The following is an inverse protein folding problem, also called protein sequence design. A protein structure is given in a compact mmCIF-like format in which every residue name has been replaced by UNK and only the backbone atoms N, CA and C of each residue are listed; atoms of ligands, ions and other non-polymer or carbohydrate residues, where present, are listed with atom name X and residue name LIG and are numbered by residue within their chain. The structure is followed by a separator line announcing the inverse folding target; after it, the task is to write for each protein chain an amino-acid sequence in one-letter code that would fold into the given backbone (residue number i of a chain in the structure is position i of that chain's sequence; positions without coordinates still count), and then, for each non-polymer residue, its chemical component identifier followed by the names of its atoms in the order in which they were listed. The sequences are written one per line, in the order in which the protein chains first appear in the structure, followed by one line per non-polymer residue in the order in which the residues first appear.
data_IF_064373793526
#
_entry.id   IF_064373793526
#
_cell.length_a   1.000
_cell.length_b   1.000
_cell.length_c   1.000
_cell.angle_alpha   90.00
_cell.angle_beta   90.00
_cell.angle_gamma   90.00
#
_symmetry.space_group_name_H-M   'P 1'
#
loop_
_entity.id
_entity.type
_entity.pdbx_description
1 polymer ?
#
# COMPACT_ATOMS: atom_id res chain seq x y z
N UNK A 1 -25.97 -5.80 -36.32
CA UNK A 1 -26.65 -6.65 -35.77
C UNK A 1 -26.22 -6.58 -34.02
N UNK A 2 -26.87 -6.08 -33.30
CA UNK A 2 -26.14 -5.15 -32.27
C UNK A 2 -26.58 -6.41 -31.23
N UNK A 3 -25.98 -7.71 -31.10
CA UNK A 3 -25.80 -9.02 -29.95
C UNK A 3 -25.25 -8.11 -28.33
N UNK A 4 -26.49 -7.95 -27.63
CA UNK A 4 -26.25 -7.21 -26.43
C UNK A 4 -26.12 -8.54 -25.86
N UNK A 5 -25.49 -8.31 -24.75
CA UNK A 5 -25.48 -9.98 -23.89
C UNK A 5 -26.63 -9.62 -23.09
N UNK A 6 -26.95 -10.94 -22.84
CA UNK A 6 -28.43 -11.30 -22.00
C UNK A 6 -28.50 -10.61 -20.09
N UNK A 7 -27.17 -10.32 -20.18
CA UNK A 7 -27.15 -9.57 -18.81
C UNK A 7 -27.59 -7.76 -18.82
N UNK A 8 -27.58 -7.48 -20.69
CA UNK A 8 -27.61 -5.96 -20.45
C UNK A 8 -28.88 -6.14 -21.11
N UNK A 9 -30.03 -7.19 -21.11
CA UNK A 9 -30.63 -7.06 -21.62
C UNK A 9 -32.44 -6.23 -20.75
N UNK A 10 -32.06 -5.57 -19.73
CA UNK A 10 -32.78 -4.91 -18.96
C UNK A 10 -33.95 -5.83 -17.93
N UNK A 11 -33.77 -6.95 -18.27
CA UNK A 11 -34.38 -8.43 -16.75
C UNK A 11 -33.32 -8.68 -16.10
N UNK A 12 -33.84 -7.50 -14.75
CA UNK A 12 -34.03 -8.13 -13.61
C UNK A 12 -33.99 -9.73 -13.34
N UNK A 13 -33.17 -10.49 -13.47
CA UNK A 13 -32.86 -11.77 -12.47
C UNK A 13 -33.63 -11.71 -11.63
N UNK A 14 -34.65 -11.60 -10.99
CA UNK A 14 -35.32 -11.47 -9.96
C UNK A 14 -34.32 -13.06 -9.56
N UNK A 15 -33.34 -13.09 -8.26
CA UNK A 15 -33.08 -14.19 -7.61
C UNK A 15 -34.17 -14.62 -7.02
N UNK A 16 -34.51 -15.98 -7.01
CA UNK A 16 -35.54 -16.52 -6.17
C UNK A 16 -35.32 -16.66 -4.43
N UNK A 17 -34.67 -15.82 -4.43
CA UNK A 17 -33.70 -15.81 -2.58
C UNK A 17 -34.18 -14.88 -2.39
N UNK A 18 -35.51 -14.80 -1.54
CA UNK A 18 -36.08 -13.95 -0.60
C UNK A 18 -35.53 -13.82 0.68
N UNK A 19 -35.08 -15.31 1.21
CA UNK A 19 -34.55 -15.17 2.61
C UNK A 19 -33.14 -14.78 2.77
N UNK A 20 -32.45 -13.79 3.23
CA UNK A 20 -31.23 -13.45 3.41
C UNK A 20 -30.80 -14.82 3.96
N UNK A 21 -29.25 -15.04 3.13
CA UNK A 21 -28.35 -16.54 3.74
C UNK A 21 -27.80 -16.28 4.75
N UNK A 22 -28.41 -17.30 5.93
CA UNK A 22 -28.52 -17.60 7.32
C UNK A 22 -26.86 -17.91 6.92
N UNK A 23 -25.90 -17.35 7.63
CA UNK A 23 -24.32 -17.28 7.69
C UNK A 23 -23.91 -18.52 9.31
N UNK A 24 -23.97 -19.68 8.67
CA UNK A 24 -23.45 -21.12 8.68
C UNK A 24 -21.81 -20.57 9.67
N UNK A 25 -22.36 -20.51 10.55
CA UNK A 25 -20.28 -20.79 11.37
C UNK A 25 -19.75 -22.31 11.84
N UNK A 26 -19.29 -22.82 10.99
CA UNK A 26 -18.76 -23.77 11.14
C UNK A 26 -17.39 -23.68 12.04
N UNK A 27 -17.47 -24.19 13.18
CA UNK A 27 -16.57 -24.06 14.04
C UNK A 27 -15.36 -25.33 13.93
N UNK A 28 -15.37 -26.10 13.08
CA UNK A 28 -14.55 -27.16 12.69
C UNK A 28 -13.60 -26.58 11.41
N UNK A 29 -14.16 -25.72 10.47
CA UNK A 29 -13.45 -24.91 9.48
C UNK A 29 -12.03 -24.67 9.78
N UNK A 30 -11.26 -25.53 8.95
CA UNK A 30 -9.56 -25.30 9.47
C UNK A 30 -9.44 -23.88 9.39
N UNK A 31 -10.20 -22.37 8.73
CA UNK A 31 -9.62 -21.19 8.57
C UNK A 31 -10.26 -21.13 10.11
N UNK A 32 -11.20 -21.15 10.83
CA UNK A 32 -11.55 -21.35 12.05
C UNK A 32 -11.08 -21.77 13.24
N UNK A 33 -9.80 -22.99 13.14
CA UNK A 33 -9.30 -23.57 13.78
C UNK A 33 -7.80 -22.93 13.45
N UNK A 34 -7.58 -22.26 12.57
CA UNK A 34 -6.00 -21.61 11.78
C UNK A 34 -6.28 -20.15 12.85
N UNK A 35 -7.40 -19.62 12.82
CA UNK A 35 -7.47 -18.38 13.38
C UNK A 35 -7.32 -18.38 14.82
N UNK A 36 -7.65 -19.60 15.40
CA UNK A 36 -7.58 -19.81 16.98
C UNK A 36 -6.66 -20.37 17.46
N UNK A 37 -6.02 -21.09 16.44
CA UNK A 37 -4.76 -21.75 16.94
C UNK A 37 -3.56 -20.38 16.86
N UNK A 38 -3.78 -19.53 15.80
CA UNK A 38 -2.67 -18.61 15.48
C UNK A 38 -1.73 -19.14 14.98
N UNK A 39 -0.77 -18.36 14.52
CA UNK A 39 0.56 -18.83 13.26
C UNK A 39 1.66 -19.48 14.59
N UNK A 40 2.70 -19.90 14.07
CA UNK A 40 3.87 -20.57 15.33
C UNK A 40 4.66 -19.75 14.88
N UNK A 41 4.59 -18.84 13.73
CA UNK A 41 5.99 -17.88 13.89
C UNK A 41 5.67 -16.54 14.73
N UNK A 42 4.42 -16.23 14.68
CA UNK A 42 3.87 -14.79 15.54
C UNK A 42 4.27 -15.62 17.18
N UNK A 43 3.84 -16.36 17.34
CA UNK A 43 4.31 -17.14 18.81
C UNK A 43 5.77 -17.41 19.33
N UNK A 44 6.76 -17.75 18.52
CA UNK A 44 8.14 -17.79 18.58
C UNK A 44 8.80 -16.89 18.79
N UNK A 45 8.20 -15.27 17.55
CA UNK A 45 8.66 -14.41 18.01
C UNK A 45 8.35 -13.67 18.69
N UNK A 46 6.99 -14.01 19.47
CA UNK A 46 6.89 -13.27 21.05
C UNK A 46 7.49 -13.64 22.52
N UNK A 47 7.68 -15.10 22.32
CA UNK A 47 8.67 -15.78 22.86
C UNK A 47 10.19 -15.24 23.26
N UNK A 48 10.60 -15.41 21.95
CA UNK A 48 11.91 -14.47 21.93
C UNK A 48 12.25 -13.22 22.19
N UNK A 49 11.03 -12.36 22.17
CA UNK A 49 10.93 -10.83 22.27
C UNK A 49 10.68 -10.82 23.94
N UNK A 50 10.40 -11.76 24.81
CA UNK A 50 9.94 -11.94 26.00
C UNK A 50 11.35 -12.84 26.52
N UNK A 51 12.03 -13.40 26.04
CA UNK A 51 13.51 -13.53 26.75
C UNK A 51 14.26 -12.46 26.51
N UNK A 52 14.45 -12.16 25.23
CA UNK A 52 14.88 -10.90 25.03
C UNK A 52 15.55 -10.31 26.24
N UNK A 53 14.07 -9.66 26.46
CA UNK A 53 13.58 -8.90 27.41
C UNK A 53 14.30 -8.81 28.61
N UNK A 54 13.60 -10.50 29.29
CA UNK A 54 14.53 -10.95 30.63
C UNK A 54 15.47 -11.05 30.39
N UNK A 55 16.67 -11.68 29.56
CA UNK A 55 17.84 -11.39 29.36
C UNK A 55 18.82 -10.14 29.82
N UNK A 56 17.91 -8.59 28.94
CA UNK A 56 18.32 -7.18 29.01
C UNK A 56 18.05 -7.09 30.34
N UNK A 57 17.16 -7.50 30.94
CA UNK A 57 16.81 -7.24 32.51
C UNK A 57 18.03 -7.69 33.31
N UNK A 58 18.04 -9.28 32.91
CA UNK A 58 19.07 -9.74 33.87
C UNK A 58 20.87 -9.31 33.46
N UNK A 59 20.93 -8.58 32.12
CA UNK A 59 21.92 -8.11 31.86
C UNK A 59 21.89 -6.59 32.60
N UNK A 60 21.17 -5.95 33.42
CA UNK A 60 21.61 -4.74 33.95
C UNK A 60 22.71 -5.30 35.22
N UNK A 61 23.52 -5.31 35.11
CA UNK A 61 24.48 -5.57 36.22
C UNK A 61 24.60 -4.60 37.67
N UNK A 62 23.74 -3.74 37.40
CA UNK A 62 23.39 -3.05 38.90
C UNK A 62 23.13 -3.50 39.92
N UNK A 63 23.84 -4.10 40.68
CA UNK A 63 23.79 -4.51 42.12
C UNK A 63 24.66 -5.64 42.81
N UNK A 64 25.24 -6.14 41.24
CA UNK A 64 26.28 -7.74 41.31
C UNK A 64 27.79 -7.15 41.96
N UNK A 65 28.44 -7.98 42.45
CA UNK A 65 29.75 -8.08 42.91
C UNK A 65 30.77 -7.49 41.60
N UNK A 66 30.29 -8.55 40.67
CA UNK A 66 30.69 -8.02 39.62
C UNK A 66 30.64 -7.00 38.41
N UNK A 67 29.47 -6.74 38.87
CA UNK A 67 29.33 -5.28 38.43
C UNK A 67 29.89 -3.87 39.02
N UNK A 68 30.05 -3.91 40.18
CA UNK A 68 30.76 -2.74 41.04
C UNK A 68 32.26 -2.81 40.41
N UNK A 69 33.06 -3.97 40.18
CA UNK A 69 34.61 -3.96 40.11
C UNK A 69 34.65 -4.12 38.27
N UNK A 70 33.64 -3.71 37.43
CA UNK A 70 33.35 -3.07 36.13
C UNK A 70 32.93 -1.73 36.04
N UNK A 71 32.75 -0.66 37.32
CA UNK A 71 33.08 0.34 36.89
C UNK A 71 31.63 0.60 36.71
N UNK A 72 30.11 -0.05 36.41
CA UNK A 72 28.66 0.39 36.39
C UNK A 72 28.54 0.67 37.63
N UNK A 73 28.19 2.39 37.72
CA UNK A 73 27.47 2.78 38.72
C UNK A 73 26.15 2.93 38.84
N UNK A 74 25.79 2.19 40.16
CA UNK A 74 24.41 2.06 40.59
C UNK A 74 23.41 3.33 40.23
N UNK A 75 22.49 3.23 39.96
CA UNK A 75 21.11 4.49 39.88
C UNK A 75 20.95 3.73 41.19
N UNK A 76 20.47 5.18 41.87
CA UNK A 76 19.84 5.20 42.91
C UNK A 76 18.46 4.58 42.95
N UNK A 77 18.09 3.59 43.59
CA UNK A 77 16.26 3.60 43.56
C UNK A 77 15.65 4.01 44.40
N UNK A 78 15.66 5.33 44.28
CA UNK A 78 15.24 6.85 45.03
C UNK A 78 14.59 7.39 44.66
N UNK A 79 13.13 7.19 43.65
CA UNK A 79 12.33 7.62 43.47
C UNK A 79 11.79 6.70 42.33
N UNK A 80 10.21 6.40 41.60
CA UNK A 80 9.76 5.53 40.87
C UNK A 80 10.31 6.54 39.90
N UNK A 81 10.82 6.73 39.03
CA UNK A 81 11.10 6.70 37.38
C UNK A 81 9.69 7.23 37.06
N UNK A 82 9.12 7.96 36.67
CA UNK A 82 7.97 8.02 35.99
C UNK A 82 7.97 6.95 34.77
N UNK A 83 6.74 6.14 34.94
CA UNK A 83 6.94 5.11 33.73
C UNK A 83 6.67 6.60 33.03
N UNK A 84 7.71 6.37 31.96
CA UNK A 84 7.99 7.30 30.75
C UNK A 84 6.73 6.46 29.82
N UNK A 85 5.21 7.00 30.25
CA UNK A 85 4.00 7.10 28.82
C UNK A 85 4.74 7.58 28.19
N UNK A 86 5.87 6.12 26.92
CA UNK A 86 6.26 6.25 26.12
C UNK A 86 4.46 7.40 25.34
N UNK A 87 4.88 8.35 24.92
CA UNK A 87 3.93 9.66 24.56
C UNK A 87 2.86 8.40 23.37
N UNK A 88 2.05 8.08 23.40
CA UNK A 88 1.18 7.15 22.75
C UNK A 88 1.09 7.83 21.57
N UNK A 89 2.04 7.42 20.36
CA UNK A 89 2.39 8.25 19.09
C UNK A 89 1.60 8.04 18.69
N UNK A 90 0.35 8.97 18.45
CA UNK A 90 -0.93 8.81 17.40
C UNK A 90 -0.19 8.23 16.27
N UNK A 91 -1.40 7.20 16.40
CA UNK A 91 -0.74 6.16 15.05
C UNK A 91 -0.40 6.80 13.63
N UNK A 92 -1.15 8.17 13.63
CA UNK A 92 -0.32 8.92 12.52
C UNK A 92 1.13 9.38 12.42
N UNK A 93 1.67 9.67 13.66
CA UNK A 93 3.03 10.14 13.67
C UNK A 93 4.08 8.63 13.52
N UNK A 94 4.05 7.59 14.02
CA UNK A 94 4.10 6.44 13.80
C UNK A 94 4.28 5.75 12.19
N UNK A 95 3.66 5.99 11.54
CA UNK A 95 3.20 6.36 10.16
C UNK A 95 3.75 7.16 9.11
N UNK A 96 4.61 8.28 9.64
CA UNK A 96 5.32 9.35 8.77
C UNK A 96 6.69 8.68 9.12
N UNK A 97 7.17 8.05 10.13
CA UNK A 97 8.32 7.49 10.52
C UNK A 97 8.43 6.05 9.81
N UNK A 98 7.69 5.39 9.24
CA UNK A 98 7.49 4.24 9.15
C UNK A 98 6.91 4.31 7.50
N UNK A 99 7.13 5.76 6.89
CA UNK A 99 6.51 5.88 5.47
C UNK A 99 8.13 5.74 4.33
N UNK A 100 8.95 5.66 5.63
CA UNK A 100 10.57 4.93 4.64
C UNK A 100 10.90 3.41 4.84
N UNK A 101 10.08 2.55 5.92
CA UNK A 101 10.41 1.40 6.33
C UNK A 101 10.25 0.13 5.57
N UNK A 102 9.05 0.47 5.11
CA UNK A 102 7.90 -0.57 4.30
C UNK A 102 8.46 -0.95 2.34
N UNK A 103 9.16 0.40 2.24
CA UNK A 103 9.65 0.66 1.04
C UNK A 103 10.77 -0.52 0.57
N UNK A 104 10.75 -1.23 -0.27
CA UNK A 104 11.63 -2.44 -0.27
C UNK A 104 13.20 -1.49 -0.81
N UNK A 105 14.50 -2.11 -0.71
CA UNK A 105 15.85 -1.43 -0.82
C UNK A 105 15.92 -0.90 -2.42
N UNK A 106 14.88 -2.28 -2.46
CA UNK A 106 15.08 -1.29 -4.38
C UNK A 106 14.33 0.03 -4.72
N UNK A 107 13.25 0.59 -4.17
CA UNK A 107 12.56 2.11 -3.78
C UNK A 107 13.54 2.77 -3.27
N UNK A 108 14.16 2.71 -2.22
CA UNK A 108 15.68 3.55 -1.80
C UNK A 108 16.71 4.03 -2.39
N UNK A 109 17.18 2.72 -3.51
CA UNK A 109 18.71 2.66 -3.93
C UNK A 109 18.77 3.66 -5.46
N UNK A 110 17.26 3.73 -5.61
CA UNK A 110 17.16 4.25 -7.48
C UNK A 110 16.30 5.19 -7.07
N UNK A 111 17.00 6.23 -8.47
CA UNK A 111 15.78 7.70 -8.82
C UNK A 111 14.04 6.96 -9.28
N UNK A 112 13.15 7.70 -8.92
CA UNK A 112 11.84 7.61 -9.55
C UNK A 112 12.21 7.36 -10.73
N UNK A 113 13.01 7.62 -12.08
CA UNK A 113 13.58 8.01 -13.27
C UNK A 113 13.94 6.12 -13.29
N UNK A 114 14.79 5.97 -12.53
CA UNK A 114 15.25 4.20 -12.77
C UNK A 114 14.28 3.11 -12.69
N UNK A 115 13.73 3.79 -11.33
CA UNK A 115 12.22 2.48 -11.01
C UNK A 115 11.82 2.42 -12.15
N UNK A 116 10.98 3.29 -12.70
CA UNK A 116 10.50 3.51 -14.21
C UNK A 116 10.27 2.72 -15.27
N UNK A 117 12.00 2.64 -15.41
CA UNK A 117 12.59 1.73 -16.40
C UNK A 117 12.47 0.47 -15.79
N UNK A 118 11.94 -0.23 -14.86
CA UNK A 118 12.42 -1.16 -14.64
C UNK A 118 10.97 -1.82 -14.52
N UNK A 119 9.95 -1.18 -14.78
CA UNK A 119 8.24 -1.84 -14.74
C UNK A 119 8.30 -2.29 -16.44
N UNK A 120 7.71 -3.52 -16.27
CA UNK A 120 7.26 -4.39 -17.49
C UNK A 120 7.18 -3.50 -18.48
N UNK A 121 6.13 -2.24 -18.44
CA UNK A 121 5.42 -1.87 -19.21
C UNK A 121 6.94 -0.81 -20.15
N UNK A 122 7.88 -0.17 -19.35
CA UNK A 122 8.52 0.16 -20.21
C UNK A 122 9.32 -0.26 -21.92
N UNK A 123 9.69 -1.98 -21.69
CA UNK A 123 10.57 -2.68 -22.48
C UNK A 123 9.59 -2.61 -23.76
N UNK A 124 7.85 -2.69 -23.49
CA UNK A 124 7.07 -2.37 -24.56
C UNK A 124 6.34 -0.97 -25.03
N UNK A 125 6.77 -0.13 -24.65
CA UNK A 125 6.56 1.62 -24.42
C UNK A 125 6.37 1.69 -26.46
N UNK A 126 7.52 1.72 -26.77
CA UNK A 126 7.29 2.12 -28.23
C UNK A 126 6.21 1.65 -29.25
N UNK A 127 6.08 0.52 -28.93
CA UNK A 127 5.20 -0.42 -29.54
C UNK A 127 3.75 -0.33 -29.40
N UNK A 128 3.83 -0.31 -27.91
CA UNK A 128 2.20 0.21 -26.93
C UNK A 128 1.52 1.70 -27.93
N UNK A 129 2.44 2.39 -27.89
CA UNK A 129 2.34 3.73 -28.20
C UNK A 129 1.89 4.10 -30.44
N UNK A 130 2.58 2.62 -30.85
CA UNK A 130 2.61 2.74 -32.69
C UNK A 130 0.98 2.42 -32.63
N UNK A 131 0.45 1.06 -31.50
CA UNK A 131 -0.67 1.04 -31.90
C UNK A 131 -1.66 1.36 -31.37
N UNK A 132 -2.00 2.54 -29.96
CA UNK A 132 -2.27 3.26 -29.81
C UNK A 132 -2.51 4.42 -31.09
N UNK A 133 -1.90 4.53 -31.56
CA UNK A 133 -1.58 5.37 -32.46
C UNK A 133 -2.39 5.67 -34.06
N UNK A 134 -2.42 3.88 -34.10
CA UNK A 134 -3.20 3.31 -35.47
C UNK A 134 -4.45 2.78 -35.01
N UNK A 135 -5.00 2.83 -34.03
CA UNK A 135 -5.99 1.89 -33.05
C UNK A 135 -7.04 2.86 -32.55
N UNK A 136 -8.21 3.44 -33.03
CA UNK A 136 -9.09 4.05 -32.39
C UNK A 136 -9.25 3.31 -31.13
N UNK A 137 -9.23 2.36 -30.80
CA UNK A 137 -9.84 1.10 -29.27
C UNK A 137 -8.39 0.23 -29.46
N UNK A 138 -7.67 0.27 -28.10
CA UNK A 138 -7.05 -0.60 -27.65
C UNK A 138 -6.95 -1.73 -26.59
N UNK A 139 -7.11 -3.03 -26.67
CA UNK A 139 -7.00 -3.33 -25.16
C UNK A 139 -5.64 -3.92 -24.61
N UNK A 140 -5.79 -3.80 -23.72
CA UNK A 140 -4.33 -3.60 -23.05
C UNK A 140 -4.49 -4.71 -21.58
N UNK A 141 -3.92 -5.81 -21.71
CA UNK A 141 -3.80 -6.98 -20.75
C UNK A 141 -2.51 -7.22 -19.91
N UNK A 142 -2.43 -6.95 -18.70
CA UNK A 142 -1.25 -7.03 -17.99
C UNK A 142 -1.37 -7.46 -16.99
N UNK A 143 -0.31 -8.01 -16.03
CA UNK A 143 -0.44 -8.50 -13.88
C UNK A 143 -0.62 -6.85 -13.42
N UNK A 144 -1.20 -7.08 -12.30
CA UNK A 144 -0.90 -6.03 -11.28
C UNK A 144 0.49 -5.76 -11.38
N UNK A 145 0.86 -4.39 -10.88
CA UNK A 145 1.86 -4.12 -10.42
C UNK A 145 3.14 -3.80 -11.78
N UNK A 146 2.34 -4.08 -13.14
CA UNK A 146 2.88 -3.62 -14.35
C UNK A 146 3.20 -2.21 -14.93
N UNK A 147 2.74 -1.14 -14.26
CA UNK A 147 2.87 -0.25 -14.49
C UNK A 147 1.70 0.29 -15.49
N UNK A 148 0.53 -0.54 -15.52
CA UNK A 148 -0.32 -0.15 -16.40
C UNK A 148 -1.10 1.18 -16.28
N UNK A 149 -1.45 1.31 -14.99
CA UNK A 149 -2.44 2.68 -14.91
C UNK A 149 -1.29 4.17 -14.26
N UNK A 150 -0.57 3.55 -13.71
CA UNK A 150 0.89 5.06 -13.52
C UNK A 150 1.43 4.89 -14.80
N UNK A 151 1.86 4.37 -15.78
CA UNK A 151 3.00 4.99 -16.98
C UNK A 151 2.18 5.04 -18.26
N UNK A 152 0.99 4.52 -18.76
CA UNK A 152 0.53 4.49 -19.74
C UNK A 152 -0.24 6.08 -20.20
N UNK A 153 -0.67 6.52 -19.08
CA UNK A 153 -1.01 7.80 -18.95
C UNK A 153 0.01 9.29 -19.32
N UNK A 154 1.25 8.41 -19.09
CA UNK A 154 2.14 9.71 -18.61
C UNK A 154 3.07 9.22 -19.79
N UNK A 155 2.93 8.26 -20.71
CA UNK A 155 3.27 7.81 -22.24
C UNK A 155 2.64 8.68 -23.21
N UNK A 156 1.32 8.66 -23.14
CA UNK A 156 0.03 9.31 -23.80
C UNK A 156 0.33 11.11 -23.81
N UNK A 157 0.80 11.51 -22.59
CA UNK A 157 0.81 12.65 -22.04
C UNK A 157 2.44 13.45 -23.02
N UNK A 158 3.45 12.49 -23.06
CA UNK A 158 4.64 12.87 -23.64
C UNK A 158 4.60 12.73 -25.15
N UNK A 159 3.32 11.54 -25.98
CA UNK A 159 3.25 11.77 -27.11
C UNK A 159 2.59 12.98 -27.77
N UNK A 160 1.86 14.09 -26.71
CA UNK A 160 0.96 15.13 -27.21
C UNK A 160 -0.18 14.91 -26.63
N UNK A 161 -0.64 13.68 -26.66
CA UNK A 161 -2.59 13.39 -26.67
C UNK A 161 -2.89 15.07 -25.78
N UNK A 162 -2.65 15.11 -24.72
CA UNK A 162 -2.78 16.29 -23.65
C UNK A 162 -2.66 17.82 -24.23
N UNK A 163 -2.17 17.79 -25.59
CA UNK A 163 -2.36 19.11 -25.88
C UNK A 163 -3.88 19.41 -26.50
N UNK A 164 -4.52 18.83 -27.14
CA UNK A 164 -5.95 19.19 -27.55
C UNK A 164 -7.14 18.93 -26.76
N UNK A 165 -6.47 18.50 -25.26
CA UNK A 165 -7.70 17.22 -24.46
C UNK A 165 -7.03 17.05 -23.65
N UNK A 166 -8.10 16.57 -22.80
CA UNK A 166 -7.70 15.74 -21.17
C UNK A 166 -7.58 13.81 -21.61
N UNK A 167 -6.34 13.76 -20.43
CA UNK A 167 -6.46 12.00 -20.77
C UNK A 167 -6.99 11.89 -18.82
N UNK A 168 -7.96 11.13 -19.47
CA UNK A 168 -8.64 10.73 -18.25
C UNK A 168 -8.48 9.04 -18.07
N UNK A 169 -8.14 8.78 -16.58
CA UNK A 169 -7.60 7.91 -16.15
C UNK A 169 -9.49 7.36 -15.07
N UNK A 170 -9.76 5.88 -15.61
CA UNK A 170 -10.94 5.74 -14.51
C UNK A 170 -10.26 4.53 -13.86
N UNK A 171 -10.46 5.44 -12.59
CA UNK A 171 -10.75 4.01 -11.15
C UNK A 171 -11.89 3.48 -10.86
N UNK A 172 -12.59 2.51 -10.61
CA UNK A 172 -13.66 1.68 -9.70
C UNK A 172 -13.44 2.66 -7.74
N UNK A 173 -12.42 2.63 -7.69
CA UNK A 173 -11.95 2.75 -5.93
C UNK A 173 -11.72 4.59 -6.10
N UNK A 174 -12.42 5.17 -4.94
CA UNK A 174 -11.93 6.89 -4.63
C UNK A 174 -10.26 6.52 -4.14
N UNK A 175 -10.21 5.44 -3.25
CA UNK A 175 -9.24 5.39 -3.02
C UNK A 175 -7.89 5.39 -3.77
N UNK A 176 -7.69 4.48 -4.87
CA UNK A 176 -7.36 4.14 -5.58
C UNK A 176 -7.07 5.51 -6.86
N UNK A 177 -7.94 6.05 -7.19
CA UNK A 177 -8.12 7.26 -7.66
C UNK A 177 -6.95 8.71 -7.02
N UNK A 178 -6.92 8.86 -5.97
CA UNK A 178 -6.49 9.47 -5.43
C UNK A 178 -5.11 8.84 -5.03
N UNK A 179 -5.05 7.95 -4.83
CA UNK A 179 -3.42 7.39 -4.56
C UNK A 179 -2.42 7.63 -5.87
N UNK A 180 -3.15 6.61 -7.03
CA UNK A 180 -2.52 7.11 -8.74
C UNK A 180 -2.65 8.63 -8.54
N UNK A 181 -3.13 9.45 -8.29
CA UNK A 181 -2.97 10.95 -9.17
C UNK A 181 -1.74 11.63 -8.20
N UNK A 182 -1.35 11.30 -7.20
CA UNK A 182 -0.92 11.34 -6.16
C UNK A 182 0.81 11.11 -6.68
N UNK A 183 0.70 9.58 -6.67
CA UNK A 183 1.68 9.20 -7.29
C UNK A 183 2.13 9.73 -8.58
N UNK A 184 1.25 9.89 -9.48
CA UNK A 184 2.10 10.55 -10.95
C UNK A 184 2.48 11.94 -10.78
N UNK A 185 1.65 12.62 -9.93
CA UNK A 185 1.92 14.21 -9.48
C UNK A 185 3.76 13.89 -9.19
N UNK A 186 3.44 13.24 -8.13
CA UNK A 186 4.86 12.55 -7.49
C UNK A 186 5.99 12.48 -8.79
N UNK A 187 5.78 11.35 -9.57
CA UNK A 187 6.40 11.03 -10.75
C UNK A 187 6.86 12.44 -11.82
N UNK A 188 6.39 12.85 -11.90
CA UNK A 188 6.23 14.00 -13.16
C UNK A 188 6.56 15.32 -12.45
N UNK A 189 7.22 15.51 -11.01
CA UNK A 189 7.31 16.71 -10.23
C UNK A 189 6.95 18.02 -9.90
N UNK A 190 5.14 17.82 -10.48
CA UNK A 190 4.58 18.66 -10.56
C UNK A 190 3.85 18.68 -9.42
N UNK A 191 2.97 19.84 -8.80
CA UNK A 191 1.68 19.51 -7.82
C UNK A 191 0.61 19.02 -8.36
N UNK A 192 -0.13 18.49 -7.30
CA UNK A 192 -1.50 17.73 -7.24
C UNK A 192 -2.40 18.66 -7.82
N UNK A 193 -3.12 19.27 -8.54
CA UNK A 193 -4.63 20.16 -8.92
C UNK A 193 -3.69 21.10 -10.13
N UNK A 194 -2.09 20.77 -10.60
CA UNK A 194 -2.50 21.38 -11.66
C UNK A 194 -2.09 20.50 -13.01
N UNK A 195 -1.00 20.18 -13.54
CA UNK A 195 -1.22 19.06 -14.43
C UNK A 195 -1.72 17.74 -14.29
N UNK A 196 -1.53 17.23 -13.03
CA UNK A 196 -2.22 16.26 -12.17
C UNK A 196 -3.14 16.13 -11.39
N UNK A 197 -4.48 15.52 -11.60
CA UNK A 197 -5.36 16.11 -10.54
C UNK A 197 -6.69 15.00 -10.56
N UNK A 198 -7.68 14.80 -9.95
CA UNK A 198 -8.37 14.01 -9.49
C UNK A 198 -9.79 14.44 -9.74
N UNK A 199 -10.94 14.04 -10.13
CA UNK A 199 -12.28 14.25 -9.95
C UNK A 199 -12.90 12.95 -9.37
N UNK A 200 -13.32 13.08 -7.74
CA UNK A 200 -14.25 11.82 -7.48
C UNK A 200 -15.47 12.48 -6.95
N UNK A 201 -16.62 11.85 -6.51
CA UNK A 201 -17.28 12.04 -6.14
C UNK A 201 -17.61 12.95 -4.74
N UNK A 202 -17.90 14.23 -4.33
CA UNK A 202 -17.53 15.52 -3.47
C UNK A 202 -16.55 15.89 -2.97
N UNK A 203 -15.69 15.88 -4.09
CA UNK A 203 -14.34 16.25 -3.71
C UNK A 203 -13.72 16.11 -5.45
N UNK A 204 -13.18 17.39 -5.53
CA UNK A 204 -12.29 17.72 -6.94
C UNK A 204 -11.26 18.54 -6.77
N UNK A 205 -10.35 18.13 -7.37
CA UNK A 205 -8.76 18.55 -6.98
C UNK A 205 -8.28 18.43 -8.81
N UNK A 206 -8.36 19.43 -9.47
CA UNK A 206 -8.28 20.07 -10.48
C UNK A 206 -8.29 21.54 -10.85
N UNK A 207 -7.93 21.90 -11.41
CA UNK A 207 -7.79 23.70 -11.82
C UNK A 207 -8.40 23.64 -13.21
#
# INVERSE_FOLDING_TARGET
RNIVPPFLDGRTIFTLQQDPVIPVKDPTFDMAVISRKGSQVVRRRRELKEHLREYQKDMSLSGTRIGDLLGVKKKDDGEPEPEEEKPEKKFSDLMKDNKMSGASEFSRRRTLTEQRNFLPIFAVRQELTSVIRDNSITIIVGETGSGKTTQLTQYMYAEGYGKNGMIGCTQPRRVAAMSIAKRVSEEMGVKLGEDVGYAIRFEDCTS
#
